data_IF_762989213408
#
_entry.id   IF_762989213408
#
_cell.length_a   1.000
_cell.length_b   1.000
_cell.length_c   1.000
_cell.angle_alpha   90.00
_cell.angle_beta   90.00
_cell.angle_gamma   90.00
#
_symmetry.space_group_name_H-M   'P 1'
#
loop_
_entity.id
_entity.type
_entity.pdbx_description
1 polymer ?
#
# COMPACT_ATOMS: atom_id res chain seq x y z
N UNK A 1 -16.37 -3.51 5.12
CA UNK A 1 -16.93 -4.16 6.42
C UNK A 1 -16.14 -4.38 7.46
N UNK A 2 -15.50 -5.55 7.35
CA UNK A 2 -14.78 -6.26 8.17
C UNK A 2 -13.49 -5.83 9.06
N UNK A 3 -13.04 -4.79 8.23
CA UNK A 3 -11.54 -3.81 8.84
C UNK A 3 -11.76 -3.01 9.66
N UNK A 4 -13.09 -2.25 9.68
CA UNK A 4 -13.77 -1.70 10.79
C UNK A 4 -14.61 -2.29 11.99
N UNK A 5 -14.73 -3.53 11.70
CA UNK A 5 -15.44 -4.19 12.84
C UNK A 5 -14.26 -5.40 13.53
N UNK A 6 -13.32 -5.81 13.02
CA UNK A 6 -12.65 -6.38 13.93
C UNK A 6 -10.85 -5.62 12.98
N UNK A 7 -10.08 -4.58 14.05
CA UNK A 7 -8.69 -4.29 13.08
C UNK A 7 -8.09 -4.87 13.46
N UNK A 8 -7.72 -5.64 14.37
CA UNK A 8 -6.51 -6.21 14.72
C UNK A 8 -6.25 -7.63 13.48
N UNK A 9 -7.52 -8.42 13.33
CA UNK A 9 -7.73 -9.06 12.17
C UNK A 9 -7.13 -9.04 10.87
N UNK A 10 -7.78 -7.86 10.83
CA UNK A 10 -8.11 -7.43 9.17
C UNK A 10 -6.80 -6.62 8.59
N UNK A 11 -6.73 -5.60 9.55
CA UNK A 11 -5.60 -4.45 9.40
C UNK A 11 -4.44 -5.33 8.11
N UNK A 12 -3.92 -6.35 8.34
CA UNK A 12 -3.02 -6.71 7.54
C UNK A 12 -3.64 -6.96 6.31
N UNK A 13 -4.20 -7.85 6.14
CA UNK A 13 -5.21 -8.26 4.74
C UNK A 13 -5.48 -7.10 3.83
N UNK A 14 -6.33 -5.80 4.65
CA UNK A 14 -6.64 -4.85 4.32
C UNK A 14 -5.66 -3.95 3.54
N UNK A 15 -4.47 -3.83 4.54
CA UNK A 15 -3.21 -3.37 3.65
C UNK A 15 -2.25 -3.70 2.63
N UNK A 16 -2.37 -5.19 3.13
CA UNK A 16 -1.79 -5.86 1.64
C UNK A 16 -2.60 -5.82 0.44
N UNK A 17 -3.50 -5.89 0.40
CA UNK A 17 -4.71 -5.69 -0.64
C UNK A 17 -5.04 -4.15 -1.28
N UNK A 18 -4.90 -3.29 -0.62
CA UNK A 18 -4.51 -1.74 -0.49
C UNK A 18 -3.10 -1.81 -1.34
N UNK A 19 -2.02 -2.03 -0.64
CA UNK A 19 -1.06 -2.15 -2.05
C UNK A 19 -1.08 -2.63 -2.94
N UNK A 20 -1.43 -4.25 -2.91
CA UNK A 20 -1.72 -4.83 -4.57
C UNK A 20 -1.90 -3.86 -5.12
N UNK A 21 -4.10 -3.21 -5.41
CA UNK A 21 -4.06 -2.38 -6.23
C UNK A 21 -3.96 -1.16 -6.34
N UNK A 22 -2.89 -0.37 -5.34
CA UNK A 22 -2.04 1.04 -5.77
C UNK A 22 -1.00 0.42 -6.95
N UNK A 23 -0.32 -0.98 -6.83
CA UNK A 23 0.73 -1.21 -7.32
C UNK A 23 0.11 -1.81 -9.00
N UNK A 24 -1.11 -2.59 -9.19
CA UNK A 24 -1.84 -2.07 -10.19
C UNK A 24 -2.33 -1.01 -11.25
N UNK A 25 -2.74 -0.07 -10.09
CA UNK A 25 -3.02 1.29 -10.78
C UNK A 25 -1.70 2.45 -11.10
N UNK A 26 -0.43 1.96 -10.35
CA UNK A 26 0.70 2.61 -10.92
C UNK A 26 1.43 2.09 -12.25
N UNK A 27 1.23 0.46 -12.20
CA UNK A 27 1.70 -0.07 -13.94
C UNK A 27 0.83 0.03 -15.10
N UNK A 28 -0.68 0.36 -14.45
CA UNK A 28 -1.31 0.62 -15.71
C UNK A 28 -1.38 1.86 -16.77
N UNK A 29 -0.66 1.26 -17.78
CA UNK A 29 -0.49 2.22 -18.92
C UNK A 29 -1.96 2.87 -19.50
N UNK A 30 -1.66 4.08 -19.25
CA UNK A 30 -2.91 5.33 -19.54
C UNK A 30 -2.70 5.27 -21.07
N UNK A 31 -3.66 5.44 -22.33
CA UNK A 31 -3.42 5.99 -23.20
C UNK A 31 -3.29 7.80 -23.46
N UNK A 32 -4.11 8.19 -22.16
CA UNK A 32 -3.90 9.49 -22.43
C UNK A 32 -2.61 9.70 -21.63
N UNK A 33 -1.51 11.23 -22.18
CA UNK A 33 -0.76 11.66 -21.61
C UNK A 33 -0.26 12.29 -19.99
N UNK A 34 -1.76 12.42 -19.48
CA UNK A 34 -1.50 12.42 -18.18
C UNK A 34 -2.49 11.45 -17.22
N UNK A 35 -1.70 10.97 -16.57
CA UNK A 35 -2.63 10.33 -14.93
C UNK A 35 -3.15 10.80 -13.83
N UNK A 36 -3.67 11.26 -13.09
CA UNK A 36 -4.13 11.59 -12.30
C UNK A 36 -4.72 10.30 -11.17
N UNK A 37 -4.07 9.91 -9.65
CA UNK A 37 -4.78 8.95 -8.95
C UNK A 37 -4.52 9.58 -7.68
N UNK A 38 -5.58 9.48 -7.16
CA UNK A 38 -6.13 9.24 -5.67
C UNK A 38 -4.69 8.45 -4.82
N UNK A 39 -4.52 9.14 -4.27
CA UNK A 39 -3.09 8.40 -3.57
C UNK A 39 -2.33 7.27 -4.21
N UNK A 40 -1.43 6.86 -3.23
CA UNK A 40 -0.19 6.16 -3.95
C UNK A 40 0.22 5.20 -2.97
N UNK A 41 1.08 4.42 -3.76
CA UNK A 41 1.98 3.28 -3.28
C UNK A 41 2.95 4.15 -1.73
N UNK A 42 3.15 4.77 -1.94
CA UNK A 42 4.21 5.50 -1.06
C UNK A 42 3.04 6.17 0.22
N UNK A 43 2.04 6.57 0.05
CA UNK A 43 1.01 6.54 1.30
C UNK A 43 0.17 6.01 1.49
N UNK A 44 0.39 4.54 0.74
CA UNK A 44 -0.06 2.71 1.88
C UNK A 44 1.18 2.85 2.74
N UNK A 45 2.73 3.31 2.41
CA UNK A 45 4.23 2.81 3.75
C UNK A 45 3.38 3.86 5.03
N UNK A 46 2.98 4.89 4.52
CA UNK A 46 2.23 6.10 5.99
C UNK A 46 1.29 5.07 6.56
N UNK A 47 0.29 4.63 5.90
CA UNK A 47 -0.99 4.59 6.79
C UNK A 47 -0.09 3.04 7.88
N UNK A 48 0.65 1.95 7.21
CA UNK A 48 1.49 0.72 7.86
C UNK A 48 2.36 1.19 9.02
N UNK A 49 3.11 2.40 8.72
CA UNK A 49 3.64 3.01 10.00
C UNK A 49 2.60 3.33 10.80
N UNK A 50 1.78 4.04 10.46
CA UNK A 50 0.66 4.66 11.60
C UNK A 50 0.06 3.24 12.35
N UNK A 51 -0.34 2.42 11.10
CA UNK A 51 -0.84 0.79 12.41
C UNK A 51 0.33 0.23 13.00
N UNK A 52 1.56 0.16 13.03
CA UNK A 52 2.91 0.07 13.46
C UNK A 52 2.66 0.43 15.00
N UNK A 53 2.62 1.99 15.08
CA UNK A 53 2.85 2.63 16.12
C UNK A 53 1.59 2.88 17.14
N UNK A 54 0.20 2.38 16.26
CA UNK A 54 -0.82 2.22 17.19
C UNK A 54 -0.89 0.73 17.49
N UNK A 55 -0.18 -0.39 17.37
CA UNK A 55 -0.22 -1.48 17.77
C UNK A 55 -0.82 -2.38 17.03
N UNK A 56 -1.89 -1.96 15.99
CA UNK A 56 -3.01 -2.28 15.20
C UNK A 56 -2.72 -3.49 14.47
N UNK A 57 -1.01 -3.92 13.97
CA UNK A 57 -0.68 -4.97 13.64
C UNK A 57 0.59 -5.52 14.40
N UNK A 58 0.56 -6.16 14.26
CA UNK A 58 2.15 -7.19 14.33
C UNK A 58 3.09 -6.66 13.93
N UNK A 59 4.23 -7.25 14.77
CA UNK A 59 5.45 -7.13 14.24
C UNK A 59 6.20 -7.77 12.87
N UNK A 60 5.27 -9.04 12.89
CA UNK A 60 5.91 -10.13 11.84
C UNK A 60 5.15 -9.31 10.40
N UNK A 61 3.91 -9.28 11.08
CA UNK A 61 2.95 -8.37 9.63
C UNK A 61 3.36 -7.37 8.96
N UNK A 62 3.77 -6.12 10.41
CA UNK A 62 4.75 -4.92 9.62
C UNK A 62 6.17 -5.70 9.00
N UNK A 63 6.98 -6.91 8.98
CA UNK A 63 7.99 -6.75 8.47
C UNK A 63 7.45 -7.21 7.00
N UNK A 64 6.36 -8.21 6.80
CA UNK A 64 6.24 -8.55 5.31
C UNK A 64 5.26 -7.68 4.65
N UNK A 65 4.84 -6.49 4.98
CA UNK A 65 4.35 -5.37 4.27
C UNK A 65 5.49 -4.40 4.08
N UNK A 66 6.17 -4.14 4.96
CA UNK A 66 7.43 -3.57 4.99
C UNK A 66 8.30 -4.31 3.49
N UNK A 67 8.50 -5.32 3.55
CA UNK A 67 9.47 -6.20 2.59
C UNK A 67 8.67 -6.30 1.58
N UNK A 68 7.49 -6.47 1.15
CA UNK A 68 6.65 -6.56 0.03
C UNK A 68 6.61 -4.98 -0.47
N UNK A 69 6.49 -4.16 -0.01
CA UNK A 69 6.63 -2.57 0.07
C UNK A 69 7.68 -2.21 -0.99
N UNK A 70 8.89 -2.81 -0.31
CA UNK A 70 10.42 -2.59 -0.52
C UNK A 70 10.63 -3.23 -2.38
N UNK A 71 9.99 -5.07 -1.94
CA UNK A 71 9.90 -5.68 -3.72
C UNK A 71 9.56 -4.42 -4.59
N UNK A 72 7.98 -3.79 -4.39
CA UNK A 72 7.65 -3.14 -5.31
C UNK A 72 7.89 -2.19 -5.85
N UNK A 73 9.28 -1.36 -4.78
CA UNK A 73 9.28 0.28 -5.61
C UNK A 73 10.70 -0.26 -6.49
N UNK A 74 11.23 -1.40 -5.89
CA UNK A 74 12.57 -1.89 -6.71
C UNK A 74 12.25 -2.51 -8.32
N UNK A 75 11.16 -3.60 -8.41
CA UNK A 75 11.02 -4.38 -9.34
C UNK A 75 9.41 -3.67 -9.84
N UNK A 76 8.66 -2.87 -9.34
CA UNK A 76 7.20 -2.44 -10.25
C UNK A 76 8.38 -1.08 -10.82
N UNK A 77 7.79 -0.58 -12.06
CA UNK A 77 8.14 0.13 -12.94
C UNK A 77 7.09 1.60 -12.42
N UNK A 78 7.27 2.12 -11.34
CA UNK A 78 6.16 3.04 -10.88
C UNK A 78 6.95 4.20 -11.39
N UNK A 79 6.19 4.52 -12.35
CA UNK A 79 6.49 6.42 -13.07
C UNK A 79 5.47 7.54 -12.37
N UNK A 80 6.22 8.29 -11.26
CA UNK A 80 5.07 8.99 -10.67
C UNK A 80 6.56 10.64 -11.00
N UNK A 81 5.68 10.97 -11.53
CA UNK A 81 6.21 12.85 -11.91
C UNK A 81 6.32 13.92 -10.45
N UNK A 82 5.20 13.86 -10.18
CA UNK A 82 4.62 14.71 -9.02
C UNK A 82 3.72 13.85 -7.82
N UNK A 83 4.28 14.24 -6.39
CA UNK A 83 3.57 13.52 -5.43
C UNK A 83 3.25 14.38 -3.94
#
# INVERSE_FOLDING_TARGET
ELMYTDTKRYSFLFQSYVQLTMLQLHTYKSPMPYKIMERSVFSARCFIENMKRTKLLEDVEVVVLEDWYDWCIQNANIVTDLI
#
